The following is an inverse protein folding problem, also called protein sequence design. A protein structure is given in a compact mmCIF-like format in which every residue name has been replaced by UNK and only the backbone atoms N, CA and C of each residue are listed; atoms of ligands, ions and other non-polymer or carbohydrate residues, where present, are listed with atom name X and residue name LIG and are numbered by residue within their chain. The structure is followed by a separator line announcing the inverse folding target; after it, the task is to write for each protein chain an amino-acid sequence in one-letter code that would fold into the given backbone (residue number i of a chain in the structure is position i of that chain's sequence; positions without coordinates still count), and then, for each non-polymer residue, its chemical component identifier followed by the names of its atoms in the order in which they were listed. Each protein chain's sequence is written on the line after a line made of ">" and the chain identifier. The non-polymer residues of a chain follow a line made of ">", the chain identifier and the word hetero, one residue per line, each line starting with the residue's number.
data_IF_527201098973
#
_entry.id   IF_527201098973
#
_cell.length_a   1.000
_cell.length_b   1.000
_cell.length_c   1.000
_cell.angle_alpha   90.00
_cell.angle_beta   90.00
_cell.angle_gamma   90.00
#
_symmetry.space_group_name_H-M   'P 1'
#
loop_
_entity.id
_entity.type
_entity.pdbx_description
1 polymer ?
#
# COMPACT_ATOMS: atom_id res chain seq x y z
N UNK A 1 9.10 -1.02 11.69
CA UNK A 1 9.38 0.54 11.69
C UNK A 1 8.16 1.07 11.20
N UNK A 2 8.15 2.77 11.33
CA UNK A 2 7.14 3.40 10.73
C UNK A 2 7.80 4.28 9.73
N UNK A 3 7.86 4.04 8.46
CA UNK A 3 8.15 5.01 7.41
C UNK A 3 7.06 5.73 6.74
N UNK A 4 7.44 6.87 6.69
CA UNK A 4 6.39 8.27 5.18
C UNK A 4 6.94 8.30 4.49
N UNK A 5 6.29 8.42 3.32
CA UNK A 5 6.72 8.38 1.73
C UNK A 5 6.14 9.63 1.48
N UNK A 6 6.83 10.87 1.06
CA UNK A 6 6.26 11.92 0.79
C UNK A 6 6.23 11.63 -0.51
N UNK A 7 4.62 12.69 -1.23
CA UNK A 7 4.59 12.89 -2.99
C UNK A 7 5.36 11.49 -3.35
N UNK A 8 4.23 10.31 -2.96
CA UNK A 8 4.83 9.14 -3.51
C UNK A 8 3.65 8.70 -4.91
N UNK A 9 4.35 7.65 -5.70
CA UNK A 9 3.89 6.90 -6.83
C UNK A 9 2.27 6.93 -6.39
N UNK A 10 1.39 7.32 -7.34
CA UNK A 10 -0.12 6.51 -7.35
C UNK A 10 -0.62 5.52 -7.50
N UNK A 11 0.59 4.48 -7.34
CA UNK A 11 0.79 2.98 -7.74
C UNK A 11 2.15 2.36 -6.99
N UNK A 12 1.36 1.27 -6.45
CA UNK A 12 1.96 0.92 -5.45
C UNK A 12 2.12 -1.07 -5.76
N UNK A 13 3.33 -1.63 -5.72
CA UNK A 13 3.20 -2.77 -5.51
C UNK A 13 3.99 -3.65 -4.19
N UNK A 14 3.44 -4.48 -3.88
CA UNK A 14 3.93 -5.32 -2.71
C UNK A 14 4.25 -6.55 -3.19
N UNK A 15 5.66 -7.30 -2.88
CA UNK A 15 6.04 -8.60 -3.54
C UNK A 15 5.95 -9.36 -2.68
N UNK A 16 5.01 -10.23 -2.30
CA UNK A 16 5.28 -11.56 -1.50
C UNK A 16 5.78 -12.75 -2.24
N UNK A 17 6.80 -12.81 -2.15
CA UNK A 17 8.01 -14.10 -2.27
C UNK A 17 7.67 -15.15 -2.07
N UNK A 18 7.44 -15.33 -0.83
CA UNK A 18 7.80 -16.32 -0.02
C UNK A 18 6.12 -17.16 -0.48
N UNK A 19 5.19 -16.55 -0.39
CA UNK A 19 3.50 -17.28 -1.01
C UNK A 19 3.75 -16.64 -2.40
N UNK A 20 4.77 -16.20 -3.27
CA UNK A 20 4.38 -16.16 -4.77
C UNK A 20 3.12 -15.16 -5.54
N UNK A 21 3.16 -14.08 -4.85
CA UNK A 21 1.78 -13.24 -4.78
C UNK A 21 2.12 -12.17 -4.77
N UNK A 22 1.57 -10.60 -5.51
CA UNK A 22 1.78 -9.74 -5.16
C UNK A 22 0.00 -8.60 -5.55
N UNK A 23 0.41 -8.06 -4.67
CA UNK A 23 -0.69 -6.97 -4.35
C UNK A 23 -0.37 -5.64 -5.04
N UNK A 24 -1.24 -4.70 -5.81
CA UNK A 24 -1.07 -3.63 -6.67
C UNK A 24 -2.20 -2.69 -5.64
N UNK A 25 -1.31 -1.80 -5.38
CA UNK A 25 -2.24 -0.83 -5.01
C UNK A 25 -2.53 0.33 -5.95
N UNK A 26 -3.49 0.84 -6.14
CA UNK A 26 -3.79 2.25 -6.87
C UNK A 26 -4.59 3.33 -6.06
N UNK A 27 -4.11 4.30 -5.86
CA UNK A 27 -4.72 5.88 -5.06
C UNK A 27 -5.08 6.95 -5.90
N UNK A 28 -5.98 7.20 -5.83
CA UNK A 28 -6.42 8.89 -6.06
C UNK A 28 -6.58 9.59 -4.96
N UNK A 29 -5.83 11.46 -5.18
CA UNK A 29 -6.15 12.32 -4.12
C UNK A 29 -5.22 12.30 -3.34
N UNK A 30 -4.68 10.86 -2.85
CA UNK A 30 -3.32 10.74 -1.36
C UNK A 30 -2.08 10.59 -1.96
N UNK A 31 -1.35 11.72 -1.86
CA UNK A 31 -0.20 11.78 -2.16
C UNK A 31 0.83 11.12 -1.42
N UNK A 32 0.71 10.74 -0.05
CA UNK A 32 2.01 10.20 0.72
C UNK A 32 1.36 8.82 0.39
N UNK A 33 2.21 8.04 1.42
CA UNK A 33 2.12 6.58 1.30
C UNK A 33 2.54 6.38 3.17
N UNK A 34 2.42 5.44 3.97
CA UNK A 34 2.71 4.96 5.47
C UNK A 34 3.32 3.86 4.89
N UNK A 35 4.36 3.01 5.63
CA UNK A 35 4.30 1.49 5.56
C UNK A 35 5.13 1.63 7.13
N UNK A 36 4.04 0.30 7.59
CA UNK A 36 4.29 -0.28 9.04
C UNK A 36 4.49 -0.85 9.46
N UNK A 37 5.22 -1.87 10.04
CA UNK A 37 4.98 -3.13 10.88
C UNK A 37 5.16 -3.03 12.41
N UNK A 38 4.33 -3.58 13.00
CA UNK A 38 4.80 -2.87 14.66
C UNK A 38 6.46 -3.56 15.37
N UNK A 39 6.53 -5.01 14.31
CA UNK A 39 7.66 -5.47 15.00
C UNK A 39 7.34 -6.07 16.62
N UNK A 40 8.18 -7.09 16.71
CA UNK A 40 8.01 -8.00 18.21
C UNK A 40 7.63 -7.00 19.46
N UNK A 41 8.65 -6.08 19.63
CA UNK A 41 8.21 -4.88 21.14
C UNK A 41 6.57 -4.27 20.91
N UNK A 42 6.52 -3.80 20.11
CA UNK A 42 5.51 -3.01 19.84
C UNK A 42 3.88 -4.10 19.28
N UNK A 43 4.22 -5.00 19.05
CA UNK A 43 3.21 -6.56 18.51
C UNK A 43 2.90 -6.88 20.42
N UNK A 44 3.59 -7.37 20.80
CA UNK A 44 3.02 -7.66 22.70
C UNK A 44 2.31 -6.54 23.26
N UNK A 45 2.47 -5.16 22.93
CA UNK A 45 2.14 -3.85 23.54
C UNK A 45 0.64 -4.04 23.43
N UNK A 46 -0.11 -4.54 22.00
CA UNK A 46 -1.25 -4.40 21.68
C UNK A 46 -2.02 -5.09 21.99
N UNK A 47 -2.93 -4.79 23.28
CA UNK A 47 -3.86 -5.45 23.71
C UNK A 47 -5.00 -6.66 22.75
N UNK A 48 -4.71 -5.60 21.58
CA UNK A 48 -5.79 -6.29 20.57
C UNK A 48 -5.21 -6.94 19.32
N UNK A 49 -3.91 -7.20 19.54
CA UNK A 49 -3.00 -7.89 18.55
C UNK A 49 -1.97 -9.19 19.25
N UNK A 50 -1.89 -10.14 17.84
CA UNK A 50 -1.12 -11.40 18.54
C UNK A 50 0.29 -10.57 18.48
N UNK A 51 1.14 -11.48 19.81
CA UNK A 51 2.57 -11.34 19.98
C UNK A 51 3.39 -11.73 18.41
N UNK A 52 2.93 -12.67 17.81
CA UNK A 52 3.23 -12.85 16.55
C UNK A 52 2.86 -12.65 15.41
N UNK A 53 1.97 -12.04 15.25
CA UNK A 53 1.02 -11.47 14.20
C UNK A 53 1.85 -10.20 13.15
N UNK A 54 2.55 -9.79 14.01
CA UNK A 54 3.43 -8.88 12.75
C UNK A 54 4.12 -9.72 11.64
N UNK A 55 4.37 -10.60 12.22
CA UNK A 55 5.36 -11.73 10.96
C UNK A 55 4.44 -11.95 9.91
N UNK A 56 3.08 -11.36 9.78
CA UNK A 56 2.03 -12.19 8.62
C UNK A 56 1.65 -10.87 8.24
N UNK A 57 1.50 -9.57 8.56
CA UNK A 57 0.88 -8.37 7.97
C UNK A 57 2.33 -7.38 7.35
N UNK A 58 1.50 -6.50 6.88
CA UNK A 58 2.51 -5.35 6.53
C UNK A 58 1.32 -4.13 6.14
N UNK A 59 1.66 -3.18 6.54
CA UNK A 59 0.80 -2.02 6.53
C UNK A 59 1.33 -1.10 5.37
N UNK A 60 0.69 -0.67 4.18
CA UNK A 60 0.81 0.14 3.49
C UNK A 60 -0.56 1.37 3.33
N UNK A 61 -0.10 1.99 3.37
CA UNK A 61 -1.13 3.47 3.99
C UNK A 61 -1.24 4.65 2.88
N UNK A 62 -2.47 4.71 1.76
CA UNK A 62 -2.47 5.93 1.34
C UNK A 62 -3.32 7.08 1.83
N UNK A 63 -2.55 7.99 1.76
CA UNK A 63 -2.22 8.96 2.80
C UNK A 63 -2.20 10.15 1.92
N UNK A 64 -2.63 11.44 2.93
CA UNK A 64 -2.46 13.30 2.99
C UNK A 64 -1.54 13.68 4.33
N UNK A 65 -0.34 13.67 4.39
CA UNK A 65 -0.16 13.91 5.45
C UNK A 65 0.84 15.44 5.74
N UNK A 66 1.53 15.54 5.04
CA UNK A 66 2.50 16.11 5.01
C UNK A 66 1.75 17.46 4.36
N UNK A 67 0.87 17.52 3.95
CA UNK A 67 0.03 19.07 3.32
C UNK A 67 -1.37 18.92 3.79
N UNK A 68 -1.77 19.41 4.96
CA UNK A 68 -3.09 19.33 5.10
C UNK A 68 -4.15 19.99 3.98
N UNK A 69 -5.28 19.18 3.70
CA UNK A 69 -6.62 19.06 3.28
C UNK A 69 -6.80 20.61 4.12
N UNK A 70 -6.98 22.07 3.14
CA UNK A 70 -7.87 22.61 3.82
C UNK A 70 -9.06 22.60 2.82
N UNK A 71 -10.25 23.13 2.91
CA UNK A 71 -11.39 22.94 2.81
C UNK A 71 -12.59 24.29 2.94
N UNK A 72 -12.79 24.92 2.02
CA UNK A 72 -13.53 26.33 2.62
C UNK A 72 -15.55 26.19 1.93
N UNK A 73 -16.35 26.72 2.63
CA UNK A 73 -17.56 26.37 2.31
C UNK A 73 -17.94 26.43 0.92
N UNK A 74 -18.76 24.77 1.03
CA UNK A 74 -18.81 24.12 -0.06
C UNK A 74 -17.73 23.53 -0.87
N UNK A 75 -16.99 22.98 -0.84
CA UNK A 75 -15.53 22.55 -1.05
C UNK A 75 -15.81 21.11 -1.02
N UNK A 76 -15.48 19.84 -1.27
CA UNK A 76 -15.40 18.81 -0.83
C UNK A 76 -14.17 18.65 -1.80
N UNK A 77 -13.57 17.65 -0.85
CA UNK A 77 -11.98 16.56 -1.15
C UNK A 77 -12.82 15.15 -1.11
N UNK A 78 -12.08 14.11 -2.02
CA UNK A 78 -12.04 13.02 -1.98
C UNK A 78 -10.63 11.98 -1.85
N UNK A 79 -10.31 11.30 -2.04
CA UNK A 79 -9.53 10.24 -1.74
C UNK A 79 -9.90 9.12 -1.80
N UNK A 80 -9.18 7.95 -2.72
CA UNK A 80 -9.38 6.64 -2.91
C UNK A 80 -8.42 5.61 -2.82
N UNK A 81 -8.29 4.28 -2.65
CA UNK A 81 -7.44 3.91 -2.56
C UNK A 81 -8.29 2.31 -3.50
N UNK A 82 -7.69 1.73 -3.85
CA UNK A 82 -7.96 0.12 -4.51
C UNK A 82 -6.78 -0.42 -4.56
N UNK A 83 -6.93 -2.33 -3.90
CA UNK A 83 -6.43 -3.25 -3.75
C UNK A 83 -6.64 -4.27 -4.68
N UNK A 84 -5.66 -4.65 -5.22
CA UNK A 84 -5.86 -5.84 -6.20
C UNK A 84 -4.99 -6.75 -6.11
N UNK A 85 -5.50 -7.96 -5.83
CA UNK A 85 -4.67 -9.45 -5.99
C UNK A 85 -4.15 -9.37 -7.22
N UNK A 86 -2.68 -9.32 -8.07
CA UNK A 86 -2.84 -9.15 -9.29
C UNK A 86 -2.12 -10.94 -9.38
N UNK A 87 -2.07 -11.39 -10.74
CA UNK A 87 -1.41 -13.01 -10.76
C UNK A 87 0.32 -12.82 -11.30
N UNK A 88 0.92 -13.69 -10.62
CA UNK A 88 1.94 -13.97 -10.77
C UNK A 88 2.46 -13.10 -12.17
N UNK A 89 2.45 -12.32 -12.38
CA UNK A 89 3.48 -11.83 -13.82
C UNK A 89 4.66 -12.57 -13.83
N UNK A 90 4.93 -13.69 -13.83
CA UNK A 90 6.47 -13.66 -13.20
C UNK A 90 6.75 -15.14 -14.54
N UNK A 91 7.16 -14.35 -15.30
CA UNK A 91 8.01 -15.30 -16.71
C UNK A 91 9.36 -14.99 -16.91
N UNK A 92 10.35 -15.49 -16.47
CA UNK A 92 11.47 -15.29 -16.88
C UNK A 92 12.51 -14.48 -15.43
N UNK A 93 12.11 -14.40 -14.16
CA UNK A 93 12.84 -13.95 -13.56
C UNK A 93 13.75 -11.98 -12.70
N UNK A 94 13.17 -11.08 -13.94
CA UNK A 94 12.94 -9.98 -13.90
C UNK A 94 11.67 -9.49 -13.05
N UNK A 95 11.31 -8.78 -11.85
CA UNK A 95 9.84 -8.29 -11.59
C UNK A 95 10.06 -7.03 -12.17
N UNK A 96 9.25 -6.64 -13.42
CA UNK A 96 9.13 -5.57 -14.34
C UNK A 96 8.33 -5.02 -13.29
N UNK A 97 8.33 -3.92 -12.09
CA UNK A 97 7.22 -3.13 -11.97
C UNK A 97 6.29 -2.61 -12.51
N UNK A 98 6.97 -2.05 -13.87
CA UNK A 98 5.54 -1.02 -14.98
C UNK A 98 4.72 -2.38 -15.29
N UNK A 99 5.23 -3.34 -15.44
CA UNK A 99 3.86 -4.80 -16.37
C UNK A 99 3.18 -5.13 -15.23
N UNK A 100 3.41 -4.90 -13.70
CA UNK A 100 2.57 -5.28 -12.58
C UNK A 100 1.45 -4.11 -12.12
N UNK A 101 2.00 -3.12 -12.96
CA UNK A 101 1.14 -1.87 -12.86
C UNK A 101 0.28 -1.27 -13.79
N UNK A 102 0.63 -2.13 -15.28
CA UNK A 102 -0.33 -2.24 -16.52
C UNK A 102 -1.34 -3.64 -16.45
N UNK A 103 -1.23 -4.51 -15.46
CA UNK A 103 -1.97 -5.66 -15.27
C UNK A 103 -2.59 -5.07 -14.38
N UNK A 104 -2.88 -4.39 -13.26
CA UNK A 104 -3.86 -3.13 -12.90
C UNK A 104 -4.86 -2.96 -13.66
N UNK A 105 -4.18 -1.93 -14.62
CA UNK A 105 -4.96 -0.92 -15.63
C UNK A 105 -6.13 -2.11 -16.12
N UNK A 106 -5.59 -3.43 -16.65
CA UNK A 106 -6.00 -4.48 -17.34
C UNK A 106 -7.86 -4.65 -16.67
N UNK A 107 -7.70 -5.11 -15.69
CA UNK A 107 -8.60 -5.37 -14.64
C UNK A 107 -9.72 -4.49 -14.62
N UNK A 108 -9.15 -3.07 -15.06
CA UNK A 108 -10.57 -2.05 -14.98
C UNK A 108 -11.29 -2.25 -16.48
N UNK A 109 -11.74 -3.18 -16.90
CA UNK A 109 -12.32 -3.34 -18.19
C UNK A 109 -13.29 -4.70 -18.16
#
# INVERSE_FOLDING_TARGET
>A
GLDIYLSAPTKIAILDHEKKRTFAISKDGLPDDVVWNPWDKKAKALADFGDDEYKHMLCVETAAIEKPITLTPGEEWRGSQELCAVPPTYCGGLLDARKVLQCAEKMHY
#
